data_IF_634527135422
#
_entry.id   IF_634527135422
#
_cell.length_a   1.000
_cell.length_b   1.000
_cell.length_c   1.000
_cell.angle_alpha   90.00
_cell.angle_beta   90.00
_cell.angle_gamma   90.00
#
_symmetry.space_group_name_H-M   'P 1'
#
loop_
_entity.id
_entity.type
_entity.pdbx_description
1 polymer ?
#
# COMPACT_ATOMS: atom_id res chain seq x y z
N UNK A 1 3.95 -23.11 2.81
CA UNK A 1 2.89 -22.36 1.81
C UNK A 1 2.64 -20.93 2.40
N UNK A 2 3.88 -20.55 1.77
CA UNK A 2 4.28 -18.82 1.85
C UNK A 2 5.01 -18.13 0.73
N UNK A 3 5.33 -18.88 -0.22
CA UNK A 3 6.21 -18.50 -1.39
C UNK A 3 4.86 -17.41 -2.40
N UNK A 4 3.87 -18.05 -2.41
CA UNK A 4 2.90 -16.76 -2.94
C UNK A 4 2.90 -15.47 -2.33
N UNK A 5 2.78 -15.65 -1.25
CA UNK A 5 2.62 -14.17 -0.76
C UNK A 5 3.09 -13.18 -1.00
N UNK A 6 4.62 -13.54 -0.76
CA UNK A 6 5.45 -12.30 -1.00
C UNK A 6 5.33 -11.88 -2.35
N UNK A 7 5.22 -12.89 -3.34
CA UNK A 7 5.33 -12.27 -5.06
C UNK A 7 4.30 -11.72 -4.93
N UNK A 8 3.03 -12.17 -4.86
CA UNK A 8 2.07 -11.34 -4.91
C UNK A 8 1.94 -9.75 -4.16
N UNK A 9 2.66 -9.48 -3.05
CA UNK A 9 2.64 -8.04 -2.72
C UNK A 9 4.18 -7.65 -3.52
N UNK A 10 5.03 -8.30 -4.23
CA UNK A 10 6.13 -7.51 -4.72
C UNK A 10 5.26 -6.97 -6.12
N UNK A 11 4.43 -7.96 -6.62
CA UNK A 11 3.86 -7.45 -7.85
C UNK A 11 2.87 -6.74 -7.66
N UNK A 12 1.80 -6.33 -6.10
CA UNK A 12 1.15 -5.32 -5.75
C UNK A 12 1.96 -3.97 -5.90
N UNK A 13 3.34 -4.28 -5.53
CA UNK A 13 4.10 -2.86 -5.19
C UNK A 13 4.01 -2.56 -6.43
N UNK A 14 4.75 -3.24 -7.30
CA UNK A 14 5.22 -3.24 -9.04
C UNK A 14 3.82 -2.24 -9.67
N UNK A 15 2.93 -2.53 -9.75
CA UNK A 15 1.38 -1.89 -10.01
C UNK A 15 1.27 -1.13 -9.29
N UNK A 16 1.79 -0.65 -8.01
CA UNK A 16 1.27 0.49 -7.80
C UNK A 16 0.54 0.86 -6.67
N UNK A 17 0.66 0.13 -5.82
CA UNK A 17 -0.50 0.04 -4.34
C UNK A 17 -1.02 1.36 -4.07
N UNK A 18 -0.37 2.39 -4.10
CA UNK A 18 -0.86 3.66 -4.45
C UNK A 18 -1.97 4.15 -4.64
N UNK A 19 -1.91 3.79 -6.27
CA UNK A 19 -2.53 4.15 -7.62
C UNK A 19 -3.34 3.18 -7.26
N UNK A 20 -3.33 2.29 -6.98
CA UNK A 20 -4.71 0.83 -6.55
C UNK A 20 -5.80 0.79 -5.89
N UNK A 21 -5.43 1.53 -4.56
CA UNK A 21 -5.81 1.50 -3.29
C UNK A 21 -6.56 2.85 -2.72
N UNK A 22 -5.27 3.76 -3.10
CA UNK A 22 -5.45 5.22 -2.42
C UNK A 22 -6.50 5.89 -3.29
N UNK A 23 -6.55 5.56 -4.54
CA UNK A 23 -7.22 6.66 -5.55
C UNK A 23 -8.72 6.35 -5.14
N UNK A 24 -9.03 5.20 -4.53
CA UNK A 24 -10.41 4.65 -3.69
C UNK A 24 -11.14 5.26 -3.05
N UNK A 25 -10.25 6.02 -2.11
CA UNK A 25 -9.85 6.87 -1.33
C UNK A 25 -10.52 8.43 -1.60
N UNK A 26 -10.12 8.77 -2.81
CA UNK A 26 -11.04 10.23 -2.93
C UNK A 26 -11.48 9.84 -3.85
N UNK A 27 -11.81 8.76 -4.58
CA UNK A 27 -13.49 8.47 -5.27
C UNK A 27 -14.87 8.29 -3.98
N UNK A 28 -14.28 7.90 -3.19
CA UNK A 28 -15.45 7.37 -1.79
C UNK A 28 -15.58 8.58 -0.61
N UNK A 29 -14.86 9.28 -0.79
CA UNK A 29 -14.43 10.13 0.21
C UNK A 29 -15.07 11.77 -0.21
N UNK A 30 -16.43 11.54 -0.93
CA UNK A 30 -17.11 13.09 -1.79
C UNK A 30 -18.06 13.77 -0.92
N UNK A 31 -17.80 13.44 0.71
CA UNK A 31 -18.92 14.10 1.75
C UNK A 31 -17.65 14.51 2.49
N UNK A 32 -16.36 13.80 2.28
CA UNK A 32 -15.26 14.18 4.03
C UNK A 32 -14.78 15.58 3.11
N UNK A 33 -14.31 16.36 4.06
CA UNK A 33 -13.96 17.21 4.17
C UNK A 33 -12.35 17.47 3.33
N UNK A 34 -11.95 18.52 2.28
CA UNK A 34 -10.83 17.70 1.92
C UNK A 34 -9.46 17.70 2.45
N UNK A 35 -9.63 18.41 3.67
CA UNK A 35 -8.29 18.03 4.81
C UNK A 35 -8.24 16.53 5.28
N UNK A 36 -9.42 16.14 5.42
CA UNK A 36 -9.56 14.38 5.68
C UNK A 36 -9.74 13.66 4.92
N UNK A 37 -10.12 14.14 3.62
CA UNK A 37 -9.49 12.67 2.23
C UNK A 37 -8.14 13.18 2.00
N UNK A 38 -6.91 14.58 2.42
CA UNK A 38 -5.90 14.11 1.97
C UNK A 38 -4.97 13.87 3.19
N UNK A 39 -5.18 13.64 4.56
CA UNK A 39 -4.64 13.16 5.65
C UNK A 39 -4.80 11.33 5.44
N UNK A 40 -6.24 10.45 5.34
CA UNK A 40 -6.38 9.33 4.51
C UNK A 40 -5.60 9.19 3.46
N UNK A 41 -5.65 9.95 2.23
CA UNK A 41 -4.60 9.20 1.29
C UNK A 41 -3.29 9.00 1.52
N UNK A 42 -2.70 10.18 2.64
CA UNK A 42 -1.19 10.14 3.12
C UNK A 42 -1.29 8.96 4.12
N UNK A 43 -2.28 8.47 5.08
CA UNK A 43 -2.12 7.64 5.88
C UNK A 43 -1.66 6.43 4.62
N UNK A 44 -2.71 6.02 4.03
CA UNK A 44 -2.76 4.99 2.94
C UNK A 44 -1.15 4.90 1.95
N UNK A 45 -0.70 5.94 1.43
CA UNK A 45 0.15 5.89 0.58
C UNK A 45 1.60 5.62 1.61
N UNK A 46 1.84 6.58 2.86
CA UNK A 46 2.48 5.36 3.93
C UNK A 46 2.58 3.94 3.92
N UNK A 47 1.44 3.04 4.50
CA UNK A 47 0.84 1.84 4.28
C UNK A 47 1.35 1.20 3.20
N UNK A 48 1.63 1.78 2.18
CA UNK A 48 1.92 1.00 1.37
C UNK A 48 3.22 1.14 0.56
N UNK A 49 3.87 1.98 1.31
CA UNK A 49 5.47 2.41 1.47
C UNK A 49 6.13 1.34 2.29
N UNK A 50 5.25 1.38 3.77
CA UNK A 50 5.22 0.27 4.31
C UNK A 50 5.45 -1.03 4.19
N UNK A 51 4.24 -1.38 3.53
CA UNK A 51 4.23 -2.97 2.62
C UNK A 51 5.43 -2.82 1.87
N UNK A 52 5.57 -2.44 1.19
CA UNK A 52 6.40 -2.08 -0.13
C UNK A 52 8.13 -2.87 0.02
N UNK A 53 8.16 -1.91 1.31
CA UNK A 53 9.79 -1.62 1.77
C UNK A 53 9.80 -2.98 2.82
N UNK A 54 8.83 -3.64 3.43
CA UNK A 54 8.65 -4.89 4.36
C UNK A 54 9.44 -6.29 4.04
N UNK A 55 9.46 -6.29 2.68
CA UNK A 55 9.39 -7.02 2.21
C UNK A 55 11.54 -7.11 2.30
N UNK A 56 11.94 -6.26 2.36
CA UNK A 56 13.58 -5.99 2.01
C UNK A 56 13.92 -6.44 3.41
N UNK A 57 13.20 -6.52 4.66
CA UNK A 57 13.30 -6.81 5.78
C UNK A 57 13.11 -8.50 6.50
N UNK A 58 11.85 -8.79 5.60
CA UNK A 58 11.55 -10.51 6.11
C UNK A 58 12.23 -11.77 5.55
N UNK A 59 13.13 -10.96 3.71
CA UNK A 59 13.55 -11.94 3.11
C UNK A 59 14.85 -12.05 3.27
N UNK A 60 15.57 -11.20 4.29
CA UNK A 60 16.94 -11.58 4.39
C UNK A 60 16.99 -12.38 6.03
N UNK A 61 15.77 -13.11 6.13
CA UNK A 61 16.29 -13.62 7.51
C UNK A 61 15.91 -15.29 7.01
N UNK A 62 16.36 -15.75 6.07
CA UNK A 62 16.71 -17.13 5.43
C UNK A 62 17.41 -17.22 4.28
N UNK A 63 18.52 -17.37 4.75
CA UNK A 63 20.27 -17.99 4.27
C UNK A 63 21.11 -17.69 5.29
#
# INVERSE_FOLDING_TARGET
MLENSGDMISEYCKLGCASSVCDTITATNQNSGEGEVIEAVEHCVNACSELCNKDSKTALASA
#
